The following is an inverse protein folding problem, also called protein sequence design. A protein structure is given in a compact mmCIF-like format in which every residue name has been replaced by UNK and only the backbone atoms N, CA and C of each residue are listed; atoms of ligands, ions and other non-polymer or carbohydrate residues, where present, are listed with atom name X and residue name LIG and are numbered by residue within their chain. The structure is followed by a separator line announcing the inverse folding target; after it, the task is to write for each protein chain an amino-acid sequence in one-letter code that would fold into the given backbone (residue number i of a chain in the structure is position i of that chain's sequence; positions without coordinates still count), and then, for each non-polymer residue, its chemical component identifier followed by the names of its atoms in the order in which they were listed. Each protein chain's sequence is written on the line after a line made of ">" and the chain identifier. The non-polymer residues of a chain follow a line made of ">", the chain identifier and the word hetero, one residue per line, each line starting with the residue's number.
data_IF_227564862022
#
_entry.id   IF_227564862022
#
_cell.length_a   1.000
_cell.length_b   1.000
_cell.length_c   1.000
_cell.angle_alpha   90.00
_cell.angle_beta   90.00
_cell.angle_gamma   90.00
#
_symmetry.space_group_name_H-M   'P 1'
#
loop_
_entity.id
_entity.type
_entity.pdbx_description
1 polymer ?
#
# COMPACT_ATOMS: atom_id res chain seq x y z
N UNK A 1 -7.83 81.14 3.64
CA UNK A 1 -7.49 81.32 4.94
C UNK A 1 -7.87 79.87 5.48
N UNK A 2 -7.35 78.52 6.01
CA UNK A 2 -6.05 78.96 6.60
C UNK A 2 -5.91 76.67 6.13
N UNK A 3 -5.36 76.62 5.15
CA UNK A 3 -3.97 75.51 6.02
C UNK A 3 -3.64 74.89 7.28
N UNK A 4 -3.26 73.75 6.96
CA UNK A 4 -3.19 72.46 8.30
C UNK A 4 -2.31 71.21 7.87
N UNK A 5 -0.93 71.72 7.33
CA UNK A 5 -0.54 70.10 7.46
C UNK A 5 0.16 69.95 8.29
N UNK A 6 -0.24 68.22 8.43
CA UNK A 6 0.63 67.46 8.89
C UNK A 6 0.38 66.05 8.28
N UNK A 7 2.71 65.99 8.45
CA UNK A 7 2.94 64.74 7.71
C UNK A 7 3.43 63.89 9.05
N UNK A 8 2.97 62.19 8.78
CA UNK A 8 3.98 61.68 9.84
C UNK A 8 3.89 60.29 8.98
N UNK A 9 4.47 59.86 8.01
CA UNK A 9 5.53 58.79 8.40
C UNK A 9 5.43 57.48 9.21
N UNK A 10 5.42 56.38 8.46
CA UNK A 10 6.56 55.50 9.03
C UNK A 10 5.46 54.17 9.33
N UNK A 11 6.32 53.32 8.51
CA UNK A 11 6.05 51.55 9.30
C UNK A 11 4.66 51.25 8.21
N UNK A 12 5.64 49.89 7.21
CA UNK A 12 5.37 48.78 7.89
C UNK A 12 4.26 47.90 8.07
N UNK A 13 3.69 47.48 6.96
CA UNK A 13 3.60 45.53 7.26
C UNK A 13 3.76 45.14 6.02
N UNK A 14 5.03 45.00 5.38
CA UNK A 14 5.64 43.63 5.09
C UNK A 14 4.50 42.73 5.17
N UNK A 15 4.28 41.47 4.29
CA UNK A 15 3.71 40.12 4.32
C UNK A 15 2.26 40.10 3.19
N UNK A 16 2.30 40.82 2.08
CA UNK A 16 1.89 39.48 1.02
C UNK A 16 2.00 38.79 1.14
N UNK A 17 1.83 37.66 2.07
CA UNK A 17 1.75 36.44 1.89
C UNK A 17 2.04 35.86 0.72
N UNK A 18 2.39 35.41 0.19
CA UNK A 18 2.17 34.62 -1.26
C UNK A 18 1.50 33.72 -1.28
N UNK A 19 0.18 34.33 -1.60
CA UNK A 19 -1.04 33.08 -2.89
C UNK A 19 0.28 32.29 -3.36
N UNK A 20 0.01 31.16 -3.06
CA UNK A 20 0.67 30.48 -3.81
C UNK A 20 -0.30 29.63 -4.38
N UNK A 21 -0.25 30.52 -5.89
CA UNK A 21 -0.73 30.68 -7.09
C UNK A 21 0.02 28.83 -7.54
N UNK A 22 -0.92 28.00 -7.05
CA UNK A 22 -0.52 26.43 -7.74
C UNK A 22 -0.55 26.83 -9.09
N UNK A 23 -0.02 27.02 -10.27
CA UNK A 23 -0.30 27.08 -11.23
C UNK A 23 -0.29 25.94 -12.31
N UNK A 24 -0.63 26.09 -13.11
CA UNK A 24 -1.46 24.93 -14.08
C UNK A 24 -0.73 23.91 -13.71
N UNK A 25 0.66 23.92 -14.21
CA UNK A 25 1.70 23.12 -14.37
C UNK A 25 1.60 22.00 -12.66
N UNK A 26 1.59 22.70 -11.64
CA UNK A 26 1.34 22.02 -10.56
C UNK A 26 0.32 20.78 -10.71
N UNK A 27 -0.76 21.31 -10.91
CA UNK A 27 -2.20 21.28 -11.20
C UNK A 27 -1.99 19.90 -11.95
N UNK A 28 -1.37 19.57 -13.26
CA UNK A 28 -1.48 18.95 -13.93
C UNK A 28 -0.81 17.52 -13.37
N UNK A 29 0.36 18.18 -12.40
CA UNK A 29 1.53 17.23 -11.94
C UNK A 29 0.76 16.05 -10.84
N UNK A 30 0.00 16.65 -10.05
CA UNK A 30 -0.87 15.90 -8.81
C UNK A 30 -2.02 14.75 -9.51
N UNK A 31 -2.62 15.55 -10.44
CA UNK A 31 -3.23 14.45 -11.56
C UNK A 31 -2.80 13.45 -11.95
N UNK A 32 -1.52 13.53 -12.30
CA UNK A 32 -0.48 12.99 -13.02
C UNK A 32 -0.25 11.65 -11.74
N UNK A 33 0.34 12.21 -10.73
CA UNK A 33 0.50 10.85 -9.75
C UNK A 33 -0.70 10.13 -9.57
N UNK A 34 -1.89 10.82 -9.12
CA UNK A 34 -3.36 9.85 -8.98
C UNK A 34 -3.44 8.88 -10.25
N UNK A 35 -2.77 9.39 -11.28
CA UNK A 35 -3.21 8.21 -12.67
C UNK A 35 -2.18 7.06 -12.77
N UNK A 36 -0.93 7.84 -12.38
CA UNK A 36 0.27 6.76 -12.61
C UNK A 36 0.23 5.75 -11.39
N UNK A 37 -0.58 6.22 -10.30
CA UNK A 37 -0.80 5.51 -9.03
C UNK A 37 -1.99 4.67 -9.02
N UNK A 38 -3.20 4.78 -9.81
CA UNK A 38 -4.15 3.83 -10.16
C UNK A 38 -3.90 3.25 -11.88
N UNK A 39 -3.23 3.01 -12.45
CA UNK A 39 -2.53 1.83 -13.38
C UNK A 39 -1.45 1.20 -12.75
N UNK A 40 -0.78 1.47 -12.24
CA UNK A 40 0.20 0.57 -10.65
C UNK A 40 -0.71 -0.39 -10.49
N UNK A 41 -1.94 -0.04 -9.72
CA UNK A 41 -2.56 -0.73 -8.91
C UNK A 41 -3.59 -0.91 -9.84
N UNK A 42 -3.93 -0.68 -10.39
CA UNK A 42 -4.46 -2.12 -12.02
C UNK A 42 -3.73 -2.70 -12.64
N UNK A 43 -2.87 -2.74 -12.69
CA UNK A 43 -1.80 -3.36 -13.44
C UNK A 43 -1.71 -4.53 -12.31
N UNK A 44 -1.24 -4.41 -11.29
CA UNK A 44 -1.21 -5.32 -10.04
C UNK A 44 -2.62 -6.11 -10.05
N UNK A 45 -3.77 -5.68 -9.68
CA UNK A 45 -4.65 -6.30 -9.62
C UNK A 45 -5.57 -7.30 -10.71
N UNK A 46 -5.07 -7.05 -11.94
CA UNK A 46 -5.12 -7.40 -13.33
C UNK A 46 -3.98 -8.96 -12.83
N UNK A 47 -2.68 -8.71 -12.27
CA UNK A 47 -1.88 -9.99 -12.62
C UNK A 47 -1.93 -10.76 -11.29
N UNK A 48 -2.48 -9.45 -9.95
CA UNK A 48 -3.11 -11.00 -8.92
C UNK A 48 -3.99 -11.90 -9.38
N UNK A 49 -5.23 -11.66 -10.15
CA UNK A 49 -5.79 -12.53 -10.31
C UNK A 49 -5.96 -13.45 -11.43
N UNK A 50 -4.44 -13.23 -12.26
CA UNK A 50 -4.16 -14.22 -13.33
C UNK A 50 -3.28 -15.24 -12.54
N UNK A 51 -2.05 -14.50 -11.29
CA UNK A 51 -1.43 -15.63 -10.62
C UNK A 51 -2.46 -16.58 -9.48
N UNK A 52 -3.38 -16.11 -9.18
CA UNK A 52 -3.93 -16.78 -7.90
C UNK A 52 -4.79 -18.13 -8.58
N UNK A 53 -4.74 -17.57 -10.14
CA UNK A 53 -5.84 -18.98 -10.94
C UNK A 53 -4.41 -19.75 -11.11
N UNK A 54 -3.50 -19.06 -11.54
CA UNK A 54 -2.40 -19.80 -11.94
C UNK A 54 -1.70 -20.63 -11.06
N UNK A 55 -1.66 -20.45 -9.51
CA UNK A 55 -1.54 -21.04 -8.61
C UNK A 55 -2.47 -21.79 -8.18
N UNK A 56 -3.45 -21.47 -8.65
CA UNK A 56 -4.58 -23.04 -8.17
C UNK A 56 -4.40 -24.00 -9.26
N UNK A 57 -4.24 -23.82 -10.80
CA UNK A 57 -4.00 -24.85 -11.62
C UNK A 57 -2.42 -25.45 -11.08
N UNK A 58 -1.39 -24.93 -11.06
CA UNK A 58 0.15 -25.63 -10.30
C UNK A 58 -0.58 -26.44 -9.32
N UNK A 59 -1.13 -25.87 -7.97
CA UNK A 59 -0.89 -26.99 -7.20
C UNK A 59 -1.85 -27.81 -6.84
N UNK A 60 -2.87 -28.04 -8.01
CA UNK A 60 -3.65 -29.46 -8.24
C UNK A 60 -2.70 -30.27 -8.96
N UNK A 61 -1.65 -29.78 -10.17
CA UNK A 61 -0.49 -30.14 -10.81
C UNK A 61 0.45 -31.27 -9.60
N UNK A 62 0.82 -30.07 -9.27
CA UNK A 62 2.03 -30.51 -7.65
C UNK A 62 2.97 -29.20 -8.41
N UNK A 63 3.41 -28.93 -7.06
CA UNK A 63 4.22 -27.56 -7.22
C UNK A 63 6.20 -28.38 -6.58
N UNK A 64 6.72 -28.46 -7.90
CA UNK A 64 7.96 -29.12 -6.96
C UNK A 64 8.54 -27.80 -6.04
N UNK A 65 8.86 -28.38 -5.19
CA UNK A 65 9.93 -26.90 -4.48
C UNK A 65 10.98 -28.10 -3.90
N UNK A 66 12.33 -27.29 -3.92
CA UNK A 66 13.39 -27.10 -3.48
C UNK A 66 13.24 -27.25 -1.68
N UNK A 67 13.89 -28.53 -0.74
CA UNK A 67 13.58 -28.31 0.62
C UNK A 67 15.21 -28.16 0.90
N UNK A 68 16.03 -28.77 0.02
CA UNK A 68 17.69 -28.64 0.45
C UNK A 68 18.13 -28.36 -0.90
N UNK A 69 19.40 -27.52 -1.18
CA UNK A 69 19.74 -26.70 -2.57
C UNK A 69 21.03 -27.65 -2.77
N UNK A 70 21.12 -27.98 -3.68
CA UNK A 70 22.42 -28.90 -3.86
C UNK A 70 23.76 -28.65 -3.81
N UNK A 71 24.99 -29.14 -3.21
CA UNK A 71 25.76 -28.63 -2.67
C UNK A 71 26.93 -29.12 -3.79
N UNK A 72 27.83 -28.11 -3.86
CA UNK A 72 28.76 -27.97 -4.62
C UNK A 72 30.27 -28.08 -3.70
N UNK A 73 31.03 -28.96 -3.71
CA UNK A 73 32.43 -29.10 -3.25
C UNK A 73 33.49 -29.57 -4.50
N UNK A 74 34.06 -28.23 -4.51
CA UNK A 74 35.32 -28.11 -5.33
C UNK A 74 34.46 -28.15 -7.27
N UNK A 75 33.85 -27.56 -7.26
CA UNK A 75 33.39 -27.97 -8.87
C UNK A 75 32.95 -28.98 -8.99
N UNK A 76 32.39 -29.69 -8.40
CA UNK A 76 31.85 -31.10 -8.02
C UNK A 76 30.42 -31.12 -7.73
N UNK A 77 29.29 -32.19 -8.19
CA UNK A 77 28.03 -31.98 -7.33
C UNK A 77 28.55 -33.13 -6.40
N UNK A 78 28.68 -32.71 -4.95
CA UNK A 78 28.76 -33.08 -3.91
C UNK A 78 27.28 -34.16 -3.31
N UNK A 79 26.15 -32.99 -2.98
CA UNK A 79 24.77 -33.71 -2.68
C UNK A 79 23.72 -33.22 -4.23
N UNK A 80 22.95 -34.08 -3.80
CA UNK A 80 21.74 -33.48 -5.05
C UNK A 80 20.79 -32.75 -4.19
N UNK A 81 19.65 -32.03 -4.91
CA UNK A 81 19.14 -31.43 -4.22
C UNK A 81 17.79 -31.75 -3.91
N UNK A 82 17.24 -31.99 -2.64
CA UNK A 82 16.07 -32.55 -2.11
C UNK A 82 14.91 -31.70 -2.21
N UNK A 83 14.18 -32.01 -3.13
CA UNK A 83 12.90 -31.90 -3.34
C UNK A 83 11.91 -32.67 -3.15
N UNK A 84 10.84 -31.80 -3.13
CA UNK A 84 9.35 -32.31 -2.39
C UNK A 84 8.27 -31.31 -3.31
N UNK A 85 6.76 -32.45 -3.58
CA UNK A 85 5.66 -31.86 -4.26
C UNK A 85 4.54 -31.73 -3.59
N UNK A 86 4.04 -30.05 -3.17
CA UNK A 86 3.13 -29.76 -2.74
C UNK A 86 2.21 -29.96 -3.65
N UNK A 87 0.95 -30.29 -2.91
CA UNK A 87 -0.29 -30.35 -3.27
C UNK A 87 -1.06 -29.48 -2.73
N UNK A 88 -2.54 -28.58 -3.37
CA UNK A 88 -3.83 -28.27 -2.84
C UNK A 88 -3.21 -26.85 -2.01
N UNK A 89 -3.57 -26.49 -0.89
CA UNK A 89 -3.09 -25.34 0.10
C UNK A 89 -1.92 -24.88 0.22
N UNK A 90 -0.76 -25.71 -0.01
CA UNK A 90 0.60 -25.75 0.77
C UNK A 90 1.29 -25.54 -0.86
N UNK A 91 0.64 -25.96 -1.73
CA UNK A 91 1.16 -26.28 -3.48
C UNK A 91 0.70 -24.64 -3.39
N UNK A 92 -0.12 -23.78 -3.29
CA UNK A 92 -1.17 -22.98 -3.97
C UNK A 92 0.06 -21.50 -3.26
N UNK A 93 -0.05 -21.58 -1.53
CA UNK A 93 1.07 -20.88 -1.18
C UNK A 93 2.64 -21.01 -1.67
N UNK A 94 3.40 -21.84 -1.89
CA UNK A 94 4.53 -22.07 -2.56
C UNK A 94 4.89 -21.37 -3.86
N UNK A 95 3.36 -21.95 -4.69
CA UNK A 95 3.25 -20.95 -6.10
C UNK A 95 3.20 -19.60 -6.12
N UNK A 96 2.50 -18.67 -5.01
CA UNK A 96 1.78 -17.96 -5.48
C UNK A 96 2.49 -16.82 -4.36
N UNK A 97 2.54 -17.18 -2.94
CA UNK A 97 3.63 -16.11 -2.44
C UNK A 97 4.84 -15.73 -2.76
N UNK A 98 5.76 -16.07 -3.65
CA UNK A 98 6.87 -15.98 -3.90
C UNK A 98 6.70 -14.25 -5.15
N UNK A 99 5.46 -14.94 -5.86
CA UNK A 99 5.19 -13.93 -6.98
C UNK A 99 4.37 -12.48 -6.49
N UNK A 100 3.76 -12.76 -5.38
CA UNK A 100 2.76 -11.90 -4.27
C UNK A 100 4.16 -11.09 -3.39
N UNK A 101 5.07 -11.60 -3.27
CA UNK A 101 6.27 -10.78 -2.74
C UNK A 101 6.73 -9.94 -3.30
N UNK A 102 7.28 -10.72 -4.37
CA UNK A 102 7.70 -10.03 -5.45
C UNK A 102 6.74 -8.93 -6.54
N UNK A 103 5.64 -8.72 -5.91
CA UNK A 103 4.52 -8.11 -7.14
C UNK A 103 4.04 -6.85 -6.08
N UNK A 104 4.00 -6.73 -4.36
CA UNK A 104 3.20 -6.35 -3.90
C UNK A 104 3.93 -4.74 -3.76
N UNK A 105 5.13 -4.40 -4.18
CA UNK A 105 5.76 -3.53 -3.97
C UNK A 105 4.87 -2.56 -4.87
N UNK A 106 4.51 -2.66 -6.09
CA UNK A 106 3.77 -2.12 -7.00
C UNK A 106 2.01 -2.01 -6.70
N UNK A 107 1.39 -2.20 -5.67
CA UNK A 107 0.71 -1.76 -5.30
C UNK A 107 0.21 -1.12 -4.14
N UNK A 108 1.54 -0.93 -3.52
CA UNK A 108 1.92 -0.09 -2.05
C UNK A 108 2.69 1.31 -2.87
N UNK A 109 3.21 1.46 -4.17
CA UNK A 109 4.00 2.27 -4.61
C UNK A 109 2.43 2.96 -5.45
N UNK A 110 1.58 2.13 -5.88
CA UNK A 110 0.22 2.69 -6.67
C UNK A 110 -0.49 3.37 -5.39
N UNK A 111 -0.80 3.07 -4.49
CA UNK A 111 -1.46 3.90 -3.45
C UNK A 111 -0.31 5.00 -2.64
N UNK A 112 0.50 4.77 -2.74
CA UNK A 112 1.36 6.26 -2.06
C UNK A 112 0.92 7.38 -3.00
N UNK A 113 1.31 6.79 -4.51
CA UNK A 113 1.06 8.30 -5.66
C UNK A 113 -0.43 8.92 -5.71
N UNK A 114 -1.31 7.86 -5.90
CA UNK A 114 -2.53 8.12 -5.40
C UNK A 114 -2.61 9.06 -4.11
N UNK A 115 -2.40 8.68 -2.88
CA UNK A 115 -2.34 9.48 -2.07
C UNK A 115 -1.56 10.70 -1.71
N UNK A 116 -0.79 11.08 -2.16
CA UNK A 116 0.18 11.97 -2.27
C UNK A 116 -0.50 12.81 -3.63
N UNK A 117 -0.91 12.32 -4.55
CA UNK A 117 -1.64 12.90 -5.84
C UNK A 117 -3.42 13.83 -4.92
N UNK A 118 -4.30 13.02 -4.10
CA UNK A 118 -4.88 13.14 -3.64
C UNK A 118 -4.94 14.62 -2.50
N UNK A 119 -4.14 14.16 -1.86
CA UNK A 119 -3.65 15.36 -0.78
C UNK A 119 -3.54 16.46 -0.71
N UNK A 120 -2.98 16.40 -2.06
CA UNK A 120 -2.12 18.00 -2.76
C UNK A 120 -2.67 18.43 -3.60
N UNK A 121 -4.08 17.74 -3.87
CA UNK A 121 -5.22 18.83 -4.75
C UNK A 121 -5.92 19.54 -3.81
N UNK A 122 -6.12 20.53 -4.46
CA UNK A 122 -6.71 22.01 -3.11
C UNK A 122 -8.47 21.60 -3.29
N UNK A 123 -8.48 21.89 -1.95
CA UNK A 123 -10.34 21.08 -1.55
C UNK A 123 -11.40 22.36 -2.27
N UNK A 124 -11.09 23.41 -2.50
CA UNK A 124 -11.43 24.13 -3.51
C UNK A 124 -11.98 24.10 -5.39
N UNK A 125 -10.76 23.18 -5.30
CA UNK A 125 -11.17 22.40 -6.89
C UNK A 125 -12.07 21.58 -7.18
N UNK A 126 -12.04 20.88 -5.92
CA UNK A 126 -12.78 19.35 -6.29
C UNK A 126 -14.46 19.57 -5.04
N UNK A 127 -15.04 18.71 -6.55
CA UNK A 127 -16.78 18.65 -5.96
C UNK A 127 -16.65 17.53 -4.90
N UNK A 128 -17.31 18.10 -3.53
CA UNK A 128 -17.78 17.05 -2.83
C UNK A 128 -18.01 16.17 -3.02
N UNK A 129 -18.68 15.14 -3.59
CA UNK A 129 -18.92 13.74 -4.13
C UNK A 129 -17.45 13.15 -4.30
N UNK A 130 -17.05 13.95 -5.32
CA UNK A 130 -15.43 13.23 -6.22
C UNK A 130 -14.87 13.22 -5.16
N UNK A 131 -14.46 13.95 -4.08
CA UNK A 131 -13.39 13.94 -2.92
C UNK A 131 -13.84 12.75 -2.31
N UNK A 132 -14.95 12.82 -1.52
CA UNK A 132 -15.96 11.53 -1.00
C UNK A 132 -15.07 10.36 -1.55
N UNK A 133 -15.50 9.76 -3.09
CA UNK A 133 -14.67 9.04 -3.73
C UNK A 133 -13.50 8.59 -3.96
N UNK A 134 -12.88 9.46 -3.85
CA UNK A 134 -11.32 9.20 -4.12
C UNK A 134 -11.27 8.72 -2.48
N UNK A 135 -11.12 9.65 -1.12
CA UNK A 135 -11.10 8.83 -0.12
C UNK A 135 -11.30 7.50 0.21
N UNK A 136 -12.47 7.20 -0.26
CA UNK A 136 -13.31 5.83 -0.44
C UNK A 136 -12.36 4.74 -1.13
N UNK A 137 -11.90 5.34 -2.29
CA UNK A 137 -11.10 3.92 -3.09
C UNK A 137 -9.67 4.34 -2.29
N UNK A 138 -9.19 5.26 -1.87
CA UNK A 138 -7.75 5.03 -0.96
C UNK A 138 -7.95 4.43 0.59
N UNK A 139 -9.18 4.38 0.73
CA UNK A 139 -9.55 3.87 2.14
C UNK A 139 -9.36 2.20 2.03
N UNK A 140 -10.13 1.40 0.57
CA UNK A 140 -9.89 0.30 -0.11
C UNK A 140 -8.74 -0.39 -0.63
N UNK A 141 -7.94 0.74 -1.17
CA UNK A 141 -6.26 0.13 -1.41
C UNK A 141 -5.77 0.01 -0.43
N UNK A 142 -5.89 0.81 1.13
CA UNK A 142 -4.90 0.92 1.95
C UNK A 142 -5.58 -0.76 2.88
N UNK A 143 -6.68 -1.16 2.75
CA UNK A 143 -7.46 -2.66 3.29
C UNK A 143 -6.31 -3.34 2.09
N UNK A 144 -6.86 -3.38 0.94
CA UNK A 144 -6.30 -4.54 0.21
C UNK A 144 -4.33 -4.69 0.34
N UNK A 145 -3.82 -3.67 0.22
CA UNK A 145 -2.48 -3.56 0.99
C UNK A 145 -1.99 -4.16 2.19
N UNK A 146 -3.08 -4.28 2.91
CA UNK A 146 -2.89 -4.34 5.12
C UNK A 146 -3.24 -6.18 4.55
N UNK A 147 -4.10 -6.46 3.59
CA UNK A 147 -4.29 -8.10 3.31
C UNK A 147 -3.46 -8.79 3.15
N UNK A 148 -2.29 -8.02 1.76
CA UNK A 148 -1.41 -8.48 1.20
C UNK A 148 -0.43 -8.82 2.26
N UNK A 149 -0.24 -7.78 3.37
CA UNK A 149 1.04 -7.98 3.95
C UNK A 149 0.27 -8.94 5.30
N UNK A 150 -0.45 -9.16 5.58
CA UNK A 150 -0.96 -10.72 6.20
C UNK A 150 -1.07 -11.65 5.26
N UNK A 151 -0.99 -11.75 4.22
CA UNK A 151 -0.77 -13.20 3.32
C UNK A 151 0.72 -13.48 3.24
N UNK A 152 1.37 -12.35 3.16
CA UNK A 152 3.21 -12.48 3.37
C UNK A 152 3.75 -12.81 4.53
N UNK A 153 2.96 -12.44 5.55
CA UNK A 153 3.26 -12.80 7.02
C UNK A 153 3.29 -14.18 7.01
N UNK A 154 1.75 -15.02 6.78
CA UNK A 154 1.49 -15.92 7.19
C UNK A 154 2.71 -17.20 6.03
N UNK A 155 2.68 -16.55 4.90
CA UNK A 155 3.62 -17.17 4.02
C UNK A 155 5.01 -17.58 4.53
N UNK A 156 5.44 -16.31 4.76
CA UNK A 156 6.53 -16.68 5.70
C UNK A 156 6.86 -17.81 6.68
N UNK A 157 6.35 -17.44 8.03
CA UNK A 157 5.99 -18.72 8.64
C UNK A 157 5.57 -20.20 8.40
N UNK A 158 4.81 -20.22 7.27
CA UNK A 158 3.96 -21.82 7.66
C UNK A 158 4.35 -22.57 5.99
N UNK A 159 5.06 -22.14 5.49
CA UNK A 159 5.01 -22.37 4.01
C UNK A 159 6.55 -22.60 3.29
N UNK A 160 7.52 -21.45 3.60
CA UNK A 160 8.61 -21.33 3.09
C UNK A 160 9.85 -22.09 4.09
N UNK A 161 10.61 -23.17 2.96
CA UNK A 161 11.48 -23.84 3.66
C UNK A 161 12.39 -22.89 4.70
N UNK A 162 12.63 -23.54 5.76
CA UNK A 162 13.62 -22.59 6.85
C UNK A 162 14.91 -23.19 6.64
N UNK A 163 15.82 -22.77 6.20
CA UNK A 163 17.53 -23.16 6.40
C UNK A 163 17.88 -23.18 7.82
N UNK A 164 18.19 -24.71 8.08
CA UNK A 164 18.67 -24.81 9.47
C UNK A 164 19.88 -23.92 9.97
N UNK A 165 19.82 -22.76 10.17
CA UNK A 165 20.87 -22.12 11.08
C UNK A 165 20.61 -22.58 12.36
N UNK A 166 22.33 -22.65 12.36
CA UNK A 166 22.99 -23.74 13.92
C UNK A 166 22.44 -23.88 15.24
N UNK A 167 21.78 -22.46 15.14
CA UNK A 167 21.55 -22.58 17.01
C UNK A 167 20.07 -21.98 16.93
N UNK A 168 19.44 -23.06 17.73
CA UNK A 168 17.39 -23.06 18.26
C UNK A 168 17.88 -21.76 18.57
N UNK A 169 17.93 -20.77 19.55
CA UNK A 169 17.79 -19.51 19.68
C UNK A 169 17.51 -19.03 18.82
N UNK A 170 18.29 -18.52 17.53
CA UNK A 170 18.09 -17.67 16.92
C UNK A 170 16.79 -18.49 15.29
N UNK A 171 16.09 -19.43 15.50
CA UNK A 171 15.67 -19.89 14.48
C UNK A 171 13.79 -19.40 14.82
N UNK A 172 13.60 -19.20 16.38
CA UNK A 172 12.05 -18.71 16.15
C UNK A 172 11.97 -17.40 16.18
N UNK A 173 13.29 -16.46 16.44
CA UNK A 173 13.07 -14.83 17.44
C UNK A 173 12.82 -14.15 15.93
N UNK A 174 13.37 -14.44 14.30
CA UNK A 174 13.77 -13.77 13.45
C UNK A 174 12.17 -13.87 12.71
N UNK A 175 11.71 -15.19 12.52
CA UNK A 175 10.85 -15.44 10.88
C UNK A 175 9.34 -14.83 12.42
N UNK A 176 9.44 -15.03 13.28
CA UNK A 176 7.99 -14.46 14.18
C UNK A 176 8.31 -12.98 14.19
N UNK A 177 9.23 -12.51 14.46
CA UNK A 177 9.39 -11.02 14.57
C UNK A 177 9.20 -10.35 13.15
N UNK A 178 9.95 -11.35 11.73
CA UNK A 178 9.03 -10.55 10.93
C UNK A 178 7.74 -10.87 10.46
N UNK A 179 6.92 -11.64 10.60
CA UNK A 179 5.76 -12.19 10.95
C UNK A 179 5.03 -11.07 11.54
N UNK A 180 5.33 -10.96 12.97
CA UNK A 180 4.83 -9.88 13.55
C UNK A 180 5.30 -8.52 13.30
N UNK A 181 6.25 -8.08 12.73
CA UNK A 181 6.55 -7.19 12.26
C UNK A 181 4.88 -6.82 10.60
N UNK A 182 4.81 -7.55 9.92
CA UNK A 182 4.21 -7.49 9.27
C UNK A 182 2.58 -7.92 9.20
N UNK A 183 2.24 -8.34 10.59
CA UNK A 183 0.80 -8.71 11.34
C UNK A 183 0.66 -6.90 12.19
N UNK A 184 1.91 -6.04 12.55
CA UNK A 184 1.42 -4.60 13.45
C UNK A 184 1.39 -3.71 11.93
N UNK A 185 1.97 -3.82 10.85
CA UNK A 185 1.88 -3.09 9.93
C UNK A 185 0.89 -3.07 9.20
N UNK A 186 -0.07 -4.40 8.96
CA UNK A 186 -1.07 -4.61 8.41
C UNK A 186 -2.16 -4.03 9.16
N UNK A 187 -2.19 -4.07 11.06
CA UNK A 187 -2.70 -3.40 11.75
C UNK A 187 -3.15 -1.73 11.49
N UNK A 188 -1.90 -1.06 11.65
CA UNK A 188 -1.47 0.28 11.49
C UNK A 188 -2.14 0.68 10.21
N UNK A 189 -1.84 0.06 8.72
CA UNK A 189 -2.37 0.12 7.56
C UNK A 189 -4.29 0.25 7.67
N UNK A 190 -4.79 -0.88 8.12
CA UNK A 190 -6.08 -1.49 8.25
C UNK A 190 -7.07 -0.30 9.36
N UNK A 191 -6.20 0.00 10.32
CA UNK A 191 -6.61 0.99 11.60
C UNK A 191 -6.49 2.42 10.79
N UNK A 192 -5.61 3.02 9.57
CA UNK A 192 -5.59 3.98 9.09
C UNK A 192 -6.79 3.71 7.55
N UNK A 193 -6.73 2.73 6.93
CA UNK A 193 -8.18 2.68 6.30
C UNK A 193 -9.58 2.72 7.19
N UNK A 194 -9.53 1.85 8.10
CA UNK A 194 -11.13 2.46 8.93
C UNK A 194 -11.31 3.80 9.34
N UNK A 195 -9.98 4.62 9.59
CA UNK A 195 -10.16 5.90 10.01
C UNK A 195 -10.79 6.85 8.72
N UNK A 196 -10.15 6.56 7.67
CA UNK A 196 -10.39 7.33 6.45
C UNK A 196 -11.29 7.03 6.39
N UNK A 197 -12.10 5.98 6.37
CA UNK A 197 -13.57 5.52 6.00
C UNK A 197 -14.68 5.85 7.03
N UNK A 198 -14.38 5.93 8.49
CA UNK A 198 -14.96 6.58 9.33
C UNK A 198 -15.35 7.99 9.70
N UNK A 199 -14.30 8.83 9.58
CA UNK A 199 -14.43 10.17 9.02
C UNK A 199 -15.42 11.13 8.20
N UNK A 200 -15.56 10.02 7.26
CA UNK A 200 -16.89 10.51 6.53
C UNK A 200 -17.94 10.53 7.56
N UNK A 201 -18.30 9.69 8.29
CA UNK A 201 -20.03 8.79 8.96
C UNK A 201 -19.81 9.93 10.04
N UNK A 202 -19.06 11.12 10.33
CA UNK A 202 -19.24 12.05 11.58
C UNK A 202 -19.37 13.41 11.33
N UNK A 203 -19.24 13.39 9.67
CA UNK A 203 -18.83 14.26 8.79
C UNK A 203 -20.48 14.94 8.38
N UNK A 204 -21.66 14.47 8.82
CA UNK A 204 -22.69 14.76 8.85
C UNK A 204 -23.68 15.23 7.52
N UNK A 205 -22.83 14.68 6.64
CA UNK A 205 -23.98 14.97 5.60
C UNK A 205 -24.75 13.88 5.00
N UNK A 206 -25.73 13.53 5.76
CA UNK A 206 -26.75 12.84 5.67
C UNK A 206 -28.05 13.08 6.54
N UNK A 207 -29.04 14.40 5.80
CA UNK A 207 -29.76 13.98 6.71
C UNK A 207 -30.38 14.73 7.99
N UNK A 208 -30.41 16.45 7.79
CA UNK A 208 -31.57 16.80 8.89
C UNK A 208 -32.17 17.79 8.04
N UNK A 209 -32.45 17.66 7.42
CA UNK A 209 -34.05 18.82 6.54
C UNK A 209 -34.96 19.09 7.31
N UNK A 210 -34.51 19.44 9.07
CA UNK A 210 -36.27 19.31 9.75
C UNK A 210 -37.01 19.80 8.31
N UNK A 211 -38.30 19.24 8.22
CA UNK A 211 -39.72 20.07 7.89
C UNK A 211 -39.98 21.36 8.58
N UNK A 212 -40.12 22.62 7.57
CA UNK A 212 -40.53 23.69 8.40
C UNK A 212 -41.94 23.42 8.09
N UNK A 213 -42.05 23.23 9.61
CA UNK A 213 -43.84 23.69 9.82
C UNK A 213 -43.46 25.24 9.45
#
# INVERSE_FOLDING_TARGET
>A
MASGRRRGAGLEKEGGKARGETGPARRSLYWYLMVVGLVLIAYFTLNLIINVVYAVDASSQGVLVVLEEPLYENGSLAREAVTTTLHGASGWAAAFAPWLALNAYLLALGVIFFAIGYMQTPVEEERLPVSLFKLRLLGGYLLALAAVMVILGFDRIFFLPHEAKTGSLAWIDWYLFEFLAHVVWAAVIALLAVFLLRVQRSSGIGGDAKPSQ
#
